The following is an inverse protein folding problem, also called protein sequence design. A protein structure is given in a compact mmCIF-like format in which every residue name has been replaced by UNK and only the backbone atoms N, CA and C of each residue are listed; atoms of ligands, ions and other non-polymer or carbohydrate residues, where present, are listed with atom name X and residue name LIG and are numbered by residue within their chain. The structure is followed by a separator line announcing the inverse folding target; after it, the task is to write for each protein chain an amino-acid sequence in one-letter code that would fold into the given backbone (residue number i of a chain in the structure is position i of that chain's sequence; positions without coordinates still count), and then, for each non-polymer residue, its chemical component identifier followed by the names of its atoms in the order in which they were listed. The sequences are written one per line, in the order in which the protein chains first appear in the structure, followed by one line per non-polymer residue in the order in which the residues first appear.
data_IF_427905801434
#
_entry.id   IF_427905801434
#
_cell.length_a   1.000
_cell.length_b   1.000
_cell.length_c   1.000
_cell.angle_alpha   90.00
_cell.angle_beta   90.00
_cell.angle_gamma   90.00
#
_symmetry.space_group_name_H-M   'P 1'
#
loop_
_entity.id
_entity.type
_entity.pdbx_description
1 polymer ?
#
# COMPACT_ATOMS: atom_id res chain seq x y z
N UNK A 1 -13.80 34.32 -16.02
CA UNK A 1 -13.67 34.37 -14.13
C UNK A 1 -13.57 33.08 -14.07
N UNK A 2 -12.93 32.90 -13.34
CA UNK A 2 -12.15 31.36 -12.89
C UNK A 2 -13.42 30.13 -13.02
N UNK A 3 -13.16 28.86 -13.59
CA UNK A 3 -14.12 28.34 -13.61
C UNK A 3 -14.22 27.39 -11.26
N UNK A 4 -15.26 27.44 -11.56
CA UNK A 4 -15.37 26.82 -10.08
C UNK A 4 -14.70 25.57 -9.47
N UNK A 5 -13.87 25.22 -9.11
CA UNK A 5 -12.98 24.24 -9.12
C UNK A 5 -13.84 22.60 -8.68
N UNK A 6 -13.36 21.69 -9.75
CA UNK A 6 -14.06 20.19 -10.08
C UNK A 6 -14.43 19.90 -8.50
N UNK A 7 -15.32 19.17 -7.61
CA UNK A 7 -15.11 18.41 -6.60
C UNK A 7 -15.02 16.59 -6.94
N UNK A 8 -14.00 16.58 -5.91
CA UNK A 8 -14.06 14.85 -5.69
C UNK A 8 -14.60 14.69 -4.65
N UNK A 9 -15.06 13.41 -4.38
CA UNK A 9 -15.19 12.54 -2.83
C UNK A 9 -14.40 11.20 -3.19
N UNK A 10 -13.50 11.45 -1.86
CA UNK A 10 -12.44 10.18 -1.97
C UNK A 10 -13.09 9.43 -0.58
N UNK A 11 -14.04 7.93 -1.04
CA UNK A 11 -14.57 7.55 0.33
C UNK A 11 -13.27 5.78 0.50
N UNK A 12 -13.53 6.33 1.80
CA UNK A 12 -12.88 5.21 2.63
C UNK A 12 -13.42 4.56 3.33
N UNK A 13 -13.00 3.42 4.00
CA UNK A 13 -13.33 2.75 5.19
C UNK A 13 -13.28 3.40 6.32
N UNK A 14 -12.15 4.22 7.15
CA UNK A 14 -11.15 4.94 7.75
C UNK A 14 -10.36 5.89 7.48
N UNK A 15 -9.41 6.90 8.39
CA UNK A 15 -8.63 7.35 8.03
C UNK A 15 -7.61 6.51 8.77
N UNK A 16 -7.24 5.74 9.52
CA UNK A 16 -6.47 5.04 10.08
C UNK A 16 -5.93 3.64 10.09
N UNK A 17 -5.11 3.42 10.35
CA UNK A 17 -4.53 1.73 10.90
C UNK A 17 -4.48 0.76 9.29
N UNK A 18 -3.69 1.56 8.62
CA UNK A 18 -3.29 0.44 6.84
C UNK A 18 -2.87 1.31 5.58
N UNK A 19 -2.53 0.58 4.66
CA UNK A 19 -1.78 1.28 3.33
C UNK A 19 -2.69 2.05 2.84
N UNK A 20 -4.18 1.30 2.12
CA UNK A 20 -4.94 1.83 1.44
C UNK A 20 -5.84 3.01 2.05
N UNK A 21 -5.90 2.75 3.57
CA UNK A 21 -6.26 4.11 4.34
C UNK A 21 -5.37 5.76 4.32
N UNK A 22 -3.93 4.91 4.09
CA UNK A 22 -3.06 6.05 4.04
C UNK A 22 -2.85 6.36 2.38
N UNK A 23 -3.30 5.53 1.75
CA UNK A 23 -3.42 6.26 0.82
C UNK A 23 -4.25 7.35 -0.03
N UNK A 24 -5.51 6.56 0.67
CA UNK A 24 -7.12 7.56 0.48
C UNK A 24 -6.66 9.47 1.77
N UNK A 25 -5.78 9.19 2.35
CA UNK A 25 -5.34 10.55 2.82
C UNK A 25 -4.48 10.81 2.31
N UNK A 26 -3.53 10.42 1.51
CA UNK A 26 -2.34 11.15 0.87
C UNK A 26 -2.72 11.79 -0.74
N UNK A 27 -3.85 10.88 -1.18
CA UNK A 27 -4.52 11.39 -2.35
C UNK A 27 -5.47 12.83 -2.25
N UNK A 28 -5.91 12.83 -0.59
CA UNK A 28 -7.03 13.90 -0.30
C UNK A 28 -5.43 15.23 -0.26
N UNK A 29 -4.53 15.39 -0.11
CA UNK A 29 -3.51 16.19 0.15
C UNK A 29 -3.38 16.74 -1.17
N UNK A 30 -2.85 15.59 -1.85
CA UNK A 30 -2.72 15.74 -3.23
C UNK A 30 -3.25 16.34 -3.98
N UNK A 31 -5.10 15.92 -3.73
CA UNK A 31 -5.94 17.04 -4.80
C UNK A 31 -6.15 17.95 -4.42
N UNK A 32 -6.28 18.28 -3.02
CA UNK A 32 -6.13 19.65 -2.72
C UNK A 32 -5.10 20.52 -3.17
N UNK A 33 -3.46 20.00 -3.39
CA UNK A 33 -3.28 20.75 -4.02
C UNK A 33 -3.08 21.36 -5.02
N UNK A 34 -3.72 20.45 -6.23
CA UNK A 34 -3.90 20.61 -7.71
C UNK A 34 -4.93 21.33 -7.62
N UNK A 35 -5.83 21.65 -6.52
CA UNK A 35 -7.03 22.74 -6.83
C UNK A 35 -8.04 22.13 -6.75
N UNK A 36 -8.46 21.01 -6.60
CA UNK A 36 -9.22 20.11 -6.68
C UNK A 36 -10.27 20.68 -4.98
N UNK A 37 -11.49 20.76 -4.78
CA UNK A 37 -12.23 20.61 -3.66
C UNK A 37 -13.18 19.32 -3.32
N UNK A 38 -11.94 18.92 -2.59
CA UNK A 38 -11.94 17.50 -1.79
C UNK A 38 -13.01 17.31 -0.37
N UNK A 39 -13.25 16.17 -1.02
CA UNK A 39 -14.17 15.32 -0.09
C UNK A 39 -14.24 14.46 0.55
N UNK A 40 -13.38 14.53 1.86
CA UNK A 40 -13.17 12.90 2.24
C UNK A 40 -14.24 12.66 2.88
N UNK A 41 -14.77 11.24 2.70
CA UNK A 41 -15.80 10.58 3.54
C UNK A 41 -15.73 9.11 3.66
N UNK A 42 -15.17 8.90 5.01
CA UNK A 42 -15.47 7.98 6.14
C UNK A 42 -16.11 7.47 6.64
N UNK A 43 -16.35 5.92 6.53
CA UNK A 43 -17.19 5.02 6.51
C UNK A 43 -17.20 4.64 8.38
N UNK A 44 -16.27 4.83 8.89
CA UNK A 44 -15.88 4.74 9.93
C UNK A 44 -15.63 5.62 11.05
N UNK A 45 -15.65 5.62 12.40
CA UNK A 45 -15.35 7.25 13.14
C UNK A 45 -13.51 6.87 13.28
N UNK A 46 -12.96 6.22 12.45
CA UNK A 46 -10.94 6.26 13.50
C UNK A 46 -10.08 7.31 12.68
N UNK A 47 -9.82 8.33 12.51
CA UNK A 47 -8.66 9.34 12.25
C UNK A 47 -7.67 9.34 12.97
N UNK A 48 -6.73 8.94 11.95
CA UNK A 48 -5.38 9.09 12.80
C UNK A 48 -4.40 9.67 11.71
N UNK A 49 -5.01 9.68 10.52
CA UNK A 49 -4.06 10.24 9.58
C UNK A 49 -4.15 11.70 9.24
N UNK A 50 -3.42 12.69 8.15
CA UNK A 50 -3.51 13.97 8.04
C UNK A 50 -3.44 14.00 7.01
N UNK A 51 -5.04 14.43 6.87
CA UNK A 51 -5.91 14.60 5.09
C UNK A 51 -6.24 16.42 5.08
N UNK A 52 -6.46 16.38 3.70
CA UNK A 52 -7.29 17.63 3.35
C UNK A 52 -8.28 17.71 2.90
N UNK A 53 -8.84 19.14 3.04
CA UNK A 53 -10.73 18.79 1.89
C UNK A 53 -11.44 18.95 3.53
N UNK A 54 -12.30 18.54 3.04
CA UNK A 54 -14.02 18.34 3.86
C UNK A 54 -13.88 17.19 4.47
N UNK A 55 -13.75 16.72 6.06
CA UNK A 55 -14.34 15.75 5.98
C UNK A 55 -16.04 15.50 6.52
N UNK A 56 -16.70 14.59 5.65
CA UNK A 56 -17.86 13.76 6.50
C UNK A 56 -17.53 12.33 7.04
N UNK A 57 -17.94 12.60 8.21
CA UNK A 57 -17.56 11.23 8.74
C UNK A 57 -19.03 10.31 9.43
N UNK A 58 -19.31 9.18 8.28
CA UNK A 58 -20.47 8.67 8.75
C UNK A 58 -20.22 8.01 9.69
N UNK A 59 -18.90 7.63 10.43
CA UNK A 59 -19.10 6.92 11.78
C UNK A 59 -19.63 7.38 12.53
N UNK A 60 -19.75 8.86 12.68
CA UNK A 60 -20.56 9.82 13.64
C UNK A 60 -21.85 10.03 13.10
N UNK A 61 -22.73 10.09 12.50
CA UNK A 61 -23.59 10.86 11.45
C UNK A 61 -24.61 9.88 12.32
N UNK A 62 -24.29 7.68 12.13
CA UNK A 62 -25.02 7.43 12.03
C UNK A 62 -24.99 6.70 13.09
N UNK A 63 -25.94 6.52 14.04
CA UNK A 63 -25.86 5.92 15.56
C UNK A 63 -27.07 4.67 15.39
N UNK A 64 -27.48 4.13 14.28
CA UNK A 64 -28.45 2.91 14.29
C UNK A 64 -27.37 1.98 14.73
N UNK A 65 -27.88 0.59 15.08
CA UNK A 65 -26.98 -0.39 14.85
C UNK A 65 -27.65 -1.63 13.84
N UNK A 66 -26.80 -2.82 13.92
CA UNK A 66 -27.12 -3.98 13.13
C UNK A 66 -26.95 -3.19 10.75
N UNK A 67 -27.84 -4.44 10.85
CA UNK A 67 -28.31 -3.84 9.33
C UNK A 67 -28.68 -2.12 8.64
N UNK A 68 -29.77 -2.00 9.61
CA UNK A 68 -30.52 -0.36 9.38
C UNK A 68 -28.87 0.44 9.36
N UNK A 69 -28.06 0.19 10.67
CA UNK A 69 -26.88 1.36 9.88
C UNK A 69 -26.28 1.25 8.42
N UNK A 70 -25.95 0.35 8.07
CA UNK A 70 -25.69 -0.02 6.97
C UNK A 70 -26.16 0.85 5.64
N UNK A 71 -27.63 0.70 5.70
CA UNK A 71 -28.40 1.35 4.75
C UNK A 71 -28.35 2.56 4.81
N UNK A 72 -28.60 3.54 6.46
CA UNK A 72 -28.31 4.76 6.45
C UNK A 72 -27.16 5.50 5.48
N UNK A 73 -26.24 4.73 6.31
CA UNK A 73 -25.06 5.13 5.50
C UNK A 73 -25.27 5.55 4.27
N UNK A 74 -25.44 4.69 3.36
CA UNK A 74 -26.06 4.47 2.06
C UNK A 74 -26.81 5.33 1.27
N UNK A 75 -27.71 5.93 2.24
CA UNK A 75 -28.78 7.01 1.75
C UNK A 75 -28.37 8.37 2.26
N UNK A 76 -27.34 8.57 3.61
CA UNK A 76 -26.54 10.01 3.74
C UNK A 76 -25.17 10.03 2.76
N UNK A 77 -24.97 8.78 2.65
CA UNK A 77 -23.70 8.84 1.51
C UNK A 77 -24.36 9.38 -0.29
N UNK A 78 -25.33 9.32 -0.49
CA UNK A 78 -26.01 9.25 -1.87
C UNK A 78 -26.38 10.95 -1.37
N UNK A 79 -27.11 10.87 -0.16
CA UNK A 79 -27.73 12.84 -0.20
C UNK A 79 -26.41 13.69 -0.18
N UNK A 80 -25.62 13.05 0.44
CA UNK A 80 -24.07 13.91 0.78
C UNK A 80 -23.75 14.54 -0.77
N UNK A 81 -23.51 12.99 -1.07
CA UNK A 81 -22.82 13.26 -2.89
C UNK A 81 -23.71 14.56 -3.90
N UNK A 82 -24.99 14.08 -3.90
CA UNK A 82 -25.89 15.11 -4.37
C UNK A 82 -25.97 16.16 -4.25
N UNK A 83 -26.17 16.58 -2.65
CA UNK A 83 -26.02 17.96 -2.13
C UNK A 83 -24.74 18.63 -2.60
N UNK A 84 -23.49 18.05 -2.65
CA UNK A 84 -22.56 18.76 -2.63
C UNK A 84 -22.10 18.87 -4.42
N UNK A 85 -23.05 18.36 -5.10
CA UNK A 85 -22.99 18.27 -6.20
C UNK A 85 -21.42 17.47 -6.86
N UNK A 86 -21.10 16.71 -6.58
CA UNK A 86 -19.79 16.08 -6.25
C UNK A 86 -20.15 15.33 -8.16
N UNK A 87 -19.57 15.12 -8.72
CA UNK A 87 -19.52 14.13 -10.23
C UNK A 87 -18.49 13.34 -10.14
N UNK A 88 -17.13 13.16 -9.81
CA UNK A 88 -15.96 12.12 -9.37
C UNK A 88 -15.86 11.66 -8.16
N UNK A 89 -15.86 10.22 -8.15
CA UNK A 89 -15.82 9.43 -6.88
C UNK A 89 -14.82 8.73 -6.78
N UNK A 90 -13.91 8.36 -6.32
CA UNK A 90 -12.69 7.38 -5.87
C UNK A 90 -13.11 6.89 -4.71
N UNK A 91 -13.39 5.00 -5.35
CA UNK A 91 -13.67 4.65 -3.83
C UNK A 91 -12.75 3.72 -3.47
N UNK A 92 -12.17 4.00 -2.49
CA UNK A 92 -11.04 3.69 -2.09
C UNK A 92 -11.06 2.16 -0.90
N UNK A 93 -12.24 1.96 -1.12
CA UNK A 93 -12.66 0.48 -0.24
C UNK A 93 -12.27 -0.78 -0.62
N UNK A 94 -12.22 -2.36 0.22
CA UNK A 94 -12.59 -3.22 -0.13
C UNK A 94 -14.11 -3.66 -0.02
N UNK A 95 -14.66 -4.29 -1.18
CA UNK A 95 -16.12 -4.32 -1.66
C UNK A 95 -16.07 -6.15 -1.87
N UNK A 96 -16.02 -7.05 -0.61
CA UNK A 96 -16.08 -8.14 -1.52
C UNK A 96 -17.56 -8.72 -0.91
N UNK A 97 -18.74 -7.98 -1.01
CA UNK A 97 -19.99 -8.34 -0.87
C UNK A 97 -20.75 -8.29 -2.05
N UNK A 98 -21.42 -9.23 -2.84
CA UNK A 98 -22.44 -8.32 -3.82
C UNK A 98 -23.82 -7.58 -3.85
N UNK A 99 -24.48 -7.55 -2.45
CA UNK A 99 -25.26 -6.80 -2.08
C UNK A 99 -25.07 -5.14 -2.10
N UNK A 100 -23.60 -5.36 -1.20
CA UNK A 100 -23.15 -3.89 -0.99
C UNK A 100 -22.40 -3.34 -2.58
N UNK A 101 -22.29 -4.37 -3.75
CA UNK A 101 -21.45 -3.23 -4.65
C UNK A 101 -23.00 -3.11 -5.58
N UNK A 102 -24.33 -3.64 -5.45
CA UNK A 102 -25.48 -3.19 -5.70
C UNK A 102 -25.77 -1.80 -5.23
N UNK A 103 -25.75 -1.82 -3.99
CA UNK A 103 -25.95 -0.90 -3.35
C UNK A 103 -25.37 0.59 -3.35
N UNK A 104 -24.19 0.56 -3.85
CA UNK A 104 -22.99 1.50 -4.12
C UNK A 104 -23.15 1.43 -5.43
N UNK A 105 -23.94 0.57 -6.77
CA UNK A 105 -24.34 1.40 -7.67
C UNK A 105 -25.11 2.37 -7.53
N UNK A 106 -26.32 2.22 -7.09
CA UNK A 106 -27.20 2.96 -6.47
C UNK A 106 -26.86 4.27 -5.92
N UNK A 107 -26.05 4.18 -5.11
CA UNK A 107 -25.49 5.80 -4.47
C UNK A 107 -24.51 6.18 -5.41
N UNK A 108 -23.48 5.38 -6.49
CA UNK A 108 -23.10 6.29 -7.06
C UNK A 108 -23.33 6.46 -8.67
N UNK A 109 -25.01 6.17 -9.12
CA UNK A 109 -25.73 6.47 -10.04
C UNK A 109 -25.00 7.69 -10.56
N UNK A 110 -25.18 8.05 -12.07
CA UNK A 110 -24.85 8.85 -13.16
C UNK A 110 -22.90 10.13 -12.36
N UNK A 111 -22.52 9.19 -12.09
CA UNK A 111 -21.21 9.68 -11.45
C UNK A 111 -19.87 9.17 -12.02
N UNK A 112 -19.13 9.63 -12.07
CA UNK A 112 -17.78 8.84 -12.77
C UNK A 112 -16.95 8.17 -11.62
N UNK A 113 -17.04 6.65 -11.36
CA UNK A 113 -16.29 5.91 -10.46
C UNK A 113 -15.06 6.04 -10.75
N UNK A 114 -13.90 5.73 -9.26
CA UNK A 114 -12.59 5.17 -10.01
C UNK A 114 -12.77 4.49 -8.52
N UNK A 115 -12.51 3.20 -9.04
CA UNK A 115 -12.24 1.97 -7.61
C UNK A 115 -10.32 1.86 -7.83
N UNK A 116 -10.40 2.11 -6.55
CA UNK A 116 -8.94 1.50 -6.21
C UNK A 116 -8.87 -0.15 -5.78
N UNK A 117 -7.56 -0.44 -6.51
CA UNK A 117 -7.32 -2.09 -6.14
C UNK A 117 -5.94 -1.93 -5.56
N UNK A 118 -5.87 -1.95 -4.09
CA UNK A 118 -4.47 -2.38 -3.33
C UNK A 118 -4.14 -3.51 -2.76
N UNK A 119 -4.62 -4.65 -3.45
CA UNK A 119 -4.13 -6.38 -3.16
C UNK A 119 -4.32 -7.07 -4.94
N UNK A 120 -3.58 -7.97 -4.74
CA UNK A 120 -3.99 -8.80 -6.13
C UNK A 120 -4.96 -9.97 -5.67
N UNK A 121 -5.30 -9.71 -4.37
CA UNK A 121 -6.72 -10.76 -4.60
C UNK A 121 -7.90 -10.14 -4.83
N UNK A 122 -8.49 -10.11 -5.80
CA UNK A 122 -9.71 -9.67 -6.86
C UNK A 122 -10.48 -9.56 -6.24
N UNK A 123 -10.88 -11.01 -5.56
CA UNK A 123 -12.15 -11.25 -4.38
C UNK A 123 -12.44 -10.00 -3.64
N UNK A 124 -11.47 -9.36 -2.94
CA UNK A 124 -11.99 -8.17 -2.30
C UNK A 124 -12.14 -7.26 -2.60
N UNK A 125 -12.41 -7.10 -3.94
CA UNK A 125 -12.64 -6.07 -4.61
C UNK A 125 -14.16 -5.82 -5.90
N UNK A 126 -13.92 -7.47 -6.34
CA UNK A 126 -14.49 -7.43 -7.46
C UNK A 126 -15.22 -8.89 -6.92
N UNK A 127 -16.83 -8.64 -7.82
CA UNK A 127 -17.83 -10.49 -7.70
C UNK A 127 -16.69 -11.20 -8.93
N UNK A 128 -16.74 -12.22 -8.10
CA UNK A 128 -15.68 -13.71 -8.80
C UNK A 128 -16.64 -14.10 -10.11
N UNK A 129 -18.45 -13.53 -10.62
CA UNK A 129 -18.41 -13.85 -11.79
C UNK A 129 -18.28 -12.73 -12.84
N UNK A 130 -17.88 -13.00 -13.68
CA UNK A 130 -17.84 -11.85 -14.53
C UNK A 130 -19.01 -11.51 -14.61
N UNK A 131 -19.93 -11.65 -15.18
CA UNK A 131 -21.65 -11.70 -15.84
C UNK A 131 -21.94 -10.66 -15.05
N UNK A 132 -21.75 -10.88 -13.37
CA UNK A 132 -22.06 -10.05 -12.18
C UNK A 132 -21.76 -8.78 -11.72
N UNK A 133 -19.96 -9.12 -12.41
CA UNK A 133 -19.18 -7.97 -12.65
C UNK A 133 -19.47 -6.66 -13.79
N UNK A 134 -19.94 -7.02 -14.64
CA UNK A 134 -19.87 -6.44 -15.88
C UNK A 134 -21.44 -5.79 -15.55
N UNK A 135 -22.00 -6.51 -14.86
CA UNK A 135 -23.71 -5.25 -14.89
C UNK A 135 -23.21 -4.50 -13.16
N UNK A 136 -22.57 -4.94 -12.58
CA UNK A 136 -22.41 -4.20 -11.39
C UNK A 136 -21.29 -2.58 -11.96
N UNK A 137 -20.36 -3.11 -13.08
CA UNK A 137 -19.64 -1.68 -13.22
C UNK A 137 -19.94 -0.93 -14.42
N UNK A 138 -20.26 0.35 -14.59
CA UNK A 138 -20.79 0.66 -15.83
C UNK A 138 -19.70 1.45 -16.81
N UNK A 139 -19.93 2.03 -17.71
CA UNK A 139 -19.28 2.35 -18.56
C UNK A 139 -18.63 4.03 -18.41
N UNK A 140 -18.82 4.43 -17.03
CA UNK A 140 -18.32 5.58 -16.33
C UNK A 140 -17.36 4.98 -15.23
N UNK A 141 -17.37 3.96 -14.87
CA UNK A 141 -16.21 3.17 -13.74
C UNK A 141 -15.01 2.90 -14.68
N UNK A 142 -13.83 3.45 -13.72
CA UNK A 142 -12.10 3.72 -13.87
C UNK A 142 -11.59 2.32 -13.04
N UNK A 143 -10.83 1.64 -12.78
CA UNK A 143 -10.10 0.95 -12.01
C UNK A 143 -8.96 1.50 -12.71
N UNK A 144 -8.17 2.01 -11.00
CA UNK A 144 -6.90 2.23 -10.72
C UNK A 144 -5.92 1.33 -9.89
N UNK A 145 -5.57 0.23 -10.34
CA UNK A 145 -4.06 -0.45 -9.92
C UNK A 145 -3.32 0.20 -9.38
N UNK A 146 -2.93 -0.16 -8.10
CA UNK A 146 -1.34 0.39 -7.50
C UNK A 146 -0.68 -0.31 -8.02
N UNK A 147 -0.86 -1.36 -8.98
CA UNK A 147 0.46 -2.20 -9.55
C UNK A 147 -0.05 -2.98 -10.91
N UNK A 148 1.03 -2.76 -12.41
CA UNK A 148 1.19 -3.44 -13.07
C UNK A 148 0.70 -4.93 -13.15
N UNK A 149 0.93 -5.84 -12.01
CA UNK A 149 0.62 -6.92 -12.27
C UNK A 149 -1.15 -7.35 -11.86
N UNK A 150 -1.32 -6.16 -11.09
CA UNK A 150 -3.04 -5.97 -10.55
C UNK A 150 -3.82 -5.90 -11.53
N UNK A 151 -3.37 -4.72 -12.36
CA UNK A 151 -4.25 -4.43 -13.72
C UNK A 151 -4.42 -5.09 -14.65
N UNK A 152 -3.45 -5.75 -14.44
CA UNK A 152 -3.09 -7.39 -15.93
C UNK A 152 -4.39 -8.39 -15.59
N UNK A 153 -4.26 -8.66 -14.01
CA UNK A 153 -4.90 -9.45 -13.95
C UNK A 153 -6.23 -9.10 -13.81
N UNK A 154 -6.93 -8.08 -14.07
CA UNK A 154 -8.27 -7.38 -14.14
C UNK A 154 -8.63 -7.47 -15.27
N UNK A 155 -7.88 -7.07 -16.43
CA UNK A 155 -7.70 -7.15 -17.71
C UNK A 155 -8.05 -8.51 -18.61
N UNK A 156 -7.43 -9.88 -17.28
CA UNK A 156 -7.57 -10.88 -18.13
C UNK A 156 -8.72 -11.19 -17.41
N UNK A 157 -8.74 -11.25 -16.21
CA UNK A 157 -9.69 -12.50 -15.38
C UNK A 157 -11.33 -11.84 -15.99
N UNK A 158 -11.38 -10.32 -16.04
CA UNK A 158 -12.88 -9.90 -16.61
C UNK A 158 -12.66 -9.50 -18.06
N UNK A 159 -11.78 -8.53 -18.30
CA UNK A 159 -12.05 -7.95 -19.48
C UNK A 159 -12.20 -6.31 -19.67
N UNK A 160 -12.14 -5.89 -18.42
CA UNK A 160 -12.28 -4.56 -18.45
C UNK A 160 -10.99 -3.63 -19.16
N UNK A 161 -11.61 -2.57 -19.99
CA UNK A 161 -10.69 -1.70 -20.84
C UNK A 161 -10.57 -0.78 -20.28
N UNK A 162 -11.15 -0.23 -18.91
CA UNK A 162 -10.83 1.06 -18.39
C UNK A 162 -10.06 0.61 -17.14
N UNK A 163 -8.31 0.24 -17.70
CA UNK A 163 -8.02 0.20 -16.29
C UNK A 163 -6.40 0.97 -16.71
N UNK A 164 -6.01 1.19 -15.25
CA UNK A 164 -4.72 2.02 -15.44
C UNK A 164 -3.90 1.91 -13.94
N UNK A 165 -2.41 1.49 -14.33
CA UNK A 165 -1.64 1.29 -13.23
C UNK A 165 -1.61 2.98 -12.72
N UNK A 166 -1.41 3.51 -11.48
CA UNK A 166 -0.88 4.31 -10.84
C UNK A 166 -0.80 4.03 -9.52
N UNK A 167 0.63 3.88 -9.37
CA UNK A 167 1.63 3.30 -8.06
C UNK A 167 1.52 4.48 -7.31
N UNK A 168 1.68 3.94 -6.02
CA UNK A 168 1.61 4.95 -4.31
C UNK A 168 2.78 5.37 -4.67
N UNK A 169 2.71 6.72 -4.19
CA UNK A 169 3.69 8.03 -4.25
C UNK A 169 4.51 7.30 -3.03
N UNK A 170 6.22 7.45 -3.22
CA UNK A 170 7.02 7.51 -1.87
C UNK A 170 6.72 8.42 -0.97
N UNK A 171 6.31 8.34 0.29
CA UNK A 171 6.09 9.02 1.36
C UNK A 171 6.72 10.09 1.28
N UNK A 172 6.24 11.86 1.29
CA UNK A 172 7.52 13.23 1.49
C UNK A 172 7.95 12.57 2.91
N UNK A 173 9.07 12.38 3.00
CA UNK A 173 10.09 12.68 4.45
C UNK A 173 11.30 13.54 3.55
N UNK A 174 11.18 14.47 4.60
CA UNK A 174 12.12 15.76 4.94
C UNK A 174 13.53 15.06 5.28
N UNK A 175 14.67 15.60 4.07
CA UNK A 175 15.67 14.82 4.12
C UNK A 175 16.03 15.35 5.52
N UNK A 176 15.90 14.02 6.75
CA UNK A 176 16.24 14.61 7.65
C UNK A 176 17.71 14.62 7.74
N UNK A 177 18.82 15.39 8.02
CA UNK A 177 19.60 15.14 8.68
C UNK A 177 20.36 13.92 8.21
N UNK A 178 21.68 13.53 7.99
CA UNK A 178 22.26 12.08 8.34
C UNK A 178 22.29 12.00 9.28
N UNK A 179 21.68 11.09 10.22
CA UNK A 179 21.45 11.28 11.59
C UNK A 179 22.79 9.95 11.88
N UNK A 180 23.50 10.36 12.69
CA UNK A 180 25.14 9.44 13.43
C UNK A 180 24.06 7.99 13.46
N UNK A 181 25.05 7.02 13.67
CA UNK A 181 24.47 5.93 13.66
C UNK A 181 24.78 5.39 14.70
N UNK A 182 24.04 5.61 16.17
CA UNK A 182 24.06 5.44 16.95
C UNK A 182 23.75 3.96 17.81
N UNK A 183 23.89 3.23 16.79
CA UNK A 183 23.73 1.81 17.03
C UNK A 183 24.88 0.96 16.85
N UNK A 184 25.51 0.30 17.97
CA UNK A 184 26.72 0.02 18.12
C UNK A 184 26.47 -1.61 17.35
N UNK A 185 25.62 -2.65 16.41
CA UNK A 185 25.54 -3.70 16.26
C UNK A 185 24.81 -3.69 14.87
N UNK A 186 25.36 -3.68 13.46
CA UNK A 186 24.61 -3.91 12.78
C UNK A 186 23.15 -4.57 12.58
N UNK A 187 22.63 -4.23 11.55
CA UNK A 187 21.20 -5.39 11.30
C UNK A 187 20.78 -5.25 9.98
N UNK A 188 19.97 -6.16 9.90
CA UNK A 188 19.06 -6.06 8.56
C UNK A 188 17.61 -6.06 9.24
N UNK A 189 16.53 -5.51 8.48
CA UNK A 189 15.07 -4.83 9.03
C UNK A 189 14.43 -5.24 8.06
N UNK A 190 13.53 -5.90 8.80
CA UNK A 190 11.80 -6.20 8.22
C UNK A 190 11.00 -4.88 9.21
N UNK A 191 10.51 -4.20 7.78
CA UNK A 191 8.87 -3.56 8.95
C UNK A 191 7.71 -3.75 7.98
N UNK A 192 6.36 -3.74 8.80
CA UNK A 192 5.26 -3.73 8.57
C UNK A 192 4.60 -4.28 9.30
N UNK A 193 3.19 -4.71 8.62
CA UNK A 193 2.37 -5.34 9.97
C UNK A 193 2.61 -6.62 9.90
N UNK A 194 2.25 -7.35 11.44
CA UNK A 194 2.65 -8.54 11.98
C UNK A 194 1.49 -9.14 11.63
N UNK A 195 1.51 -9.72 10.51
CA UNK A 195 0.33 -10.35 9.80
C UNK A 195 1.14 -11.89 9.66
N UNK A 196 1.40 -13.01 9.47
CA UNK A 196 2.36 -14.19 9.34
C UNK A 196 1.26 -14.67 8.01
N UNK A 197 0.33 -14.53 7.85
CA UNK A 197 -0.60 -15.12 6.55
C UNK A 197 0.13 -14.22 5.48
N UNK A 198 0.21 -12.90 5.79
CA UNK A 198 0.58 -12.03 4.13
C UNK A 198 1.98 -12.21 4.52
N UNK A 199 2.55 -11.60 5.53
CA UNK A 199 4.22 -11.38 5.65
C UNK A 199 5.12 -12.55 5.83
N UNK A 200 4.37 -13.83 6.19
CA UNK A 200 5.26 -14.84 6.16
C UNK A 200 6.66 -15.15 7.00
N UNK A 201 6.37 -14.36 8.33
CA UNK A 201 7.35 -14.11 8.91
C UNK A 201 7.97 -16.16 9.99
N UNK A 202 7.67 -16.92 9.50
CA UNK A 202 8.10 -18.53 9.64
C UNK A 202 8.88 -18.84 8.32
N UNK A 203 8.79 -17.94 6.96
CA UNK A 203 9.74 -17.75 6.08
C UNK A 203 10.84 -16.86 5.99
N UNK A 204 10.83 -15.70 6.33
CA UNK A 204 11.92 -14.97 7.21
C UNK A 204 12.87 -15.37 8.22
N UNK A 205 12.47 -15.88 9.34
CA UNK A 205 13.02 -16.43 10.70
C UNK A 205 13.89 -17.91 10.23
N UNK A 206 12.97 -18.68 9.32
CA UNK A 206 14.14 -19.60 8.72
C UNK A 206 15.13 -19.80 7.71
N UNK A 207 15.05 -18.49 6.77
CA UNK A 207 16.00 -18.08 6.29
C UNK A 207 16.96 -16.99 6.87
N UNK A 208 16.55 -16.43 7.94
CA UNK A 208 17.54 -15.84 8.63
C UNK A 208 18.85 -16.72 9.63
N UNK A 209 17.84 -17.92 10.16
CA UNK A 209 18.66 -18.95 10.58
C UNK A 209 19.69 -19.75 9.40
N UNK A 210 19.00 -19.83 8.79
CA UNK A 210 19.83 -20.89 7.90
C UNK A 210 20.96 -20.05 6.99
N UNK A 211 20.73 -18.67 7.02
CA UNK A 211 21.91 -17.16 6.51
C UNK A 211 23.37 -17.69 7.07
N UNK A 212 23.16 -17.42 8.21
CA UNK A 212 24.37 -17.55 8.99
C UNK A 212 24.65 -16.45 9.68
N UNK A 213 23.78 -15.40 9.08
CA UNK A 213 23.93 -13.92 9.45
C UNK A 213 24.21 -13.63 10.91
N UNK A 214 23.55 -14.16 11.68
CA UNK A 214 24.10 -14.03 13.57
C UNK A 214 24.76 -14.17 13.74
N UNK A 215 25.51 -15.29 13.27
CA UNK A 215 27.38 -15.69 13.73
C UNK A 215 28.37 -15.08 13.16
N UNK A 216 27.63 -13.69 11.98
CA UNK A 216 28.68 -13.04 11.47
C UNK A 216 28.30 -11.83 12.30
N UNK A 217 27.38 -11.29 13.14
CA UNK A 217 26.65 -10.77 14.08
C UNK A 217 26.05 -9.33 13.51
N UNK A 218 25.34 -10.12 12.33
CA UNK A 218 24.44 -9.58 11.79
C UNK A 218 23.02 -9.32 12.61
N UNK A 219 22.43 -8.58 13.39
CA UNK A 219 20.62 -9.05 13.82
C UNK A 219 19.99 -8.75 12.82
N UNK A 220 18.63 -9.66 13.10
CA UNK A 220 17.09 -8.94 12.93
C UNK A 220 16.16 -8.15 13.24
N UNK A 221 15.95 -6.84 12.83
CA UNK A 221 15.30 -6.11 13.84
C UNK A 221 13.78 -6.39 13.01
N UNK A 222 12.70 -6.88 13.47
CA UNK A 222 11.33 -6.89 13.22
C UNK A 222 10.42 -5.69 13.70
N UNK A 223 10.34 -4.78 13.07
CA UNK A 223 9.33 -3.62 13.34
C UNK A 223 8.22 -3.78 12.65
N UNK A 224 7.21 -3.16 13.70
CA UNK A 224 5.81 -2.97 13.45
C UNK A 224 4.38 -3.82 14.47
N UNK A 225 3.41 -4.04 14.14
CA UNK A 225 2.37 -4.04 14.95
C UNK A 225 1.35 -5.58 14.36
N UNK A 226 0.88 -5.93 14.86
CA UNK A 226 -0.01 -7.01 14.06
C UNK A 226 -0.68 -8.12 15.28
N UNK A 227 -1.38 -9.32 15.07
CA UNK A 227 -2.26 -10.04 15.42
C UNK A 227 -1.17 -11.10 16.06
N UNK A 228 -0.22 -11.23 14.92
CA UNK A 228 0.99 -12.44 15.35
C UNK A 228 2.08 -12.20 16.15
N UNK A 229 2.19 -10.92 16.42
CA UNK A 229 3.20 -11.07 17.36
C UNK A 229 3.67 -11.87 18.28
N UNK A 230 2.80 -12.02 19.24
CA UNK A 230 3.19 -13.45 20.29
C UNK A 230 3.45 -15.06 19.35
N UNK A 231 2.78 -15.19 18.05
CA UNK A 231 3.18 -16.65 17.09
C UNK A 231 4.92 -15.92 17.03
N UNK A 232 5.26 -14.85 16.49
CA UNK A 232 6.87 -13.91 15.81
C UNK A 232 7.61 -14.52 16.82
N UNK A 233 7.59 -14.19 18.22
CA UNK A 233 8.01 -14.47 19.54
C UNK A 233 8.21 -16.01 19.83
N UNK A 234 7.21 -16.51 19.41
CA UNK A 234 6.88 -18.05 19.75
C UNK A 234 8.23 -18.58 18.93
N UNK A 235 7.77 -17.95 17.57
CA UNK A 235 8.61 -19.00 16.41
C UNK A 235 10.70 -18.62 16.90
N UNK A 236 10.52 -16.85 17.22
CA UNK A 236 12.23 -17.05 17.83
C UNK A 236 12.57 -17.80 18.49
N UNK A 237 12.06 -17.78 20.01
CA UNK A 237 11.91 -19.36 20.66
C UNK A 237 12.57 -20.43 20.41
N UNK A 238 11.59 -20.86 19.41
CA UNK A 238 11.78 -22.52 18.75
C UNK A 238 13.11 -22.27 18.22
N UNK A 239 13.21 -21.32 17.26
CA UNK A 239 14.44 -21.52 16.40
C UNK A 239 16.00 -20.93 17.53
N UNK A 240 15.73 -21.05 18.53
CA UNK A 240 16.91 -20.37 19.07
C UNK A 240 17.49 -19.32 18.84
N UNK A 241 16.83 -18.24 18.26
CA UNK A 241 17.28 -16.54 17.88
C UNK A 241 16.88 -15.70 18.76
N UNK A 242 16.71 -15.75 19.81
CA UNK A 242 16.11 -14.89 21.10
C UNK A 242 17.48 -13.81 21.34
N UNK A 243 18.41 -14.66 20.90
CA UNK A 243 20.04 -13.38 21.07
C UNK A 243 20.14 -12.32 19.51
N UNK A 244 19.54 -12.61 18.50
CA UNK A 244 19.70 -12.50 17.44
C UNK A 244 18.47 -11.20 16.81
N UNK A 245 17.68 -11.80 17.55
CA UNK A 245 15.81 -11.28 16.93
C UNK A 245 15.40 -9.87 17.50
N UNK A 246 14.87 -9.20 17.05
CA UNK A 246 14.77 -7.98 18.03
C UNK A 246 13.53 -7.55 17.74
N UNK A 247 11.97 -7.62 18.54
CA UNK A 247 10.99 -7.41 17.83
C UNK A 247 10.77 -5.58 18.14
N UNK A 248 10.59 -4.68 17.67
CA UNK A 248 10.62 -3.60 17.81
C UNK A 248 8.98 -2.81 17.52
N UNK A 249 8.48 -1.84 18.57
CA UNK A 249 6.97 -1.11 18.18
C UNK A 249 6.99 -0.58 16.51
N UNK A 250 5.66 -0.96 16.14
CA UNK A 250 5.71 0.41 15.09
C UNK A 250 6.11 1.90 15.41
N UNK A 251 6.02 2.10 14.18
CA UNK A 251 6.87 3.60 14.17
C UNK A 251 5.94 4.38 12.90
N UNK A 252 5.32 5.39 13.23
CA UNK A 252 4.35 6.05 11.81
C UNK A 252 5.99 6.42 11.12
N UNK A 253 7.13 7.38 11.59
CA UNK A 253 7.95 7.37 11.02
C UNK A 253 9.47 6.49 11.21
N UNK A 254 9.37 5.31 10.31
CA UNK A 254 10.10 4.79 10.41
C UNK A 254 11.35 5.01 9.84
N UNK A 255 12.11 6.18 8.87
CA UNK A 255 12.88 6.31 7.88
C UNK A 255 14.42 6.25 8.55
N UNK A 256 14.26 6.31 10.28
CA UNK A 256 16.14 6.90 10.48
C UNK A 256 16.09 5.39 10.85
N UNK A 257 15.14 4.63 11.33
CA UNK A 257 15.69 3.05 11.15
C UNK A 257 15.54 2.42 10.10
N UNK A 258 14.86 2.51 9.17
CA UNK A 258 15.32 2.19 7.77
C UNK A 258 16.73 2.71 7.63
N UNK A 259 17.48 4.06 7.11
CA UNK A 259 18.56 4.34 6.55
C UNK A 259 19.39 3.78 7.64
N UNK A 260 19.55 3.30 8.35
CA UNK A 260 20.80 2.61 9.38
C UNK A 260 20.61 1.21 9.07
N UNK A 261 19.68 0.37 8.87
CA UNK A 261 19.52 -1.27 8.45
C UNK A 261 20.70 -1.28 6.90
N UNK A 262 21.60 -1.95 7.05
CA UNK A 262 22.35 -2.65 6.44
C UNK A 262 21.63 -2.82 4.97
N UNK A 263 20.17 -3.74 4.85
CA UNK A 263 19.36 -3.99 4.08
C UNK A 263 18.11 -4.17 4.67
N UNK A 264 17.09 -4.17 4.02
CA UNK A 264 15.91 -4.60 3.80
C UNK A 264 15.11 -6.19 3.93
N UNK A 265 14.17 -6.46 4.29
CA UNK A 265 14.13 -7.98 3.88
C UNK A 265 12.18 -8.02 3.42
N UNK A 266 11.86 -8.34 2.72
CA UNK A 266 10.69 -9.01 2.32
C UNK A 266 10.25 -10.17 2.40
N UNK A 267 9.01 -10.94 3.15
CA UNK A 267 9.17 -12.30 2.83
C UNK A 267 7.64 -12.52 2.47
N UNK A 268 7.04 -11.77 2.27
CA UNK A 268 5.27 -12.07 1.44
C UNK A 268 5.04 -12.94 1.06
N UNK A 269 3.90 -13.37 1.11
CA UNK A 269 3.26 -14.39 0.66
C UNK A 269 2.34 -13.69 -0.91
N UNK A 270 1.99 -12.90 -0.50
CA UNK A 270 1.35 -11.76 -1.87
C UNK A 270 1.21 -10.12 -1.55
N UNK A 271 1.63 -9.70 -1.97
CA UNK A 271 1.19 -8.18 -1.92
C UNK A 271 0.20 -7.24 -2.66
N UNK A 272 -0.37 -6.07 -2.71
CA UNK A 272 -0.48 -5.34 -3.65
C UNK A 272 0.39 -4.39 -4.32
N UNK A 273 1.02 -3.36 -3.02
CA UNK A 273 2.26 -2.55 -4.32
C UNK A 273 3.16 -2.84 -2.58
N UNK A 274 4.15 -3.29 -2.43
CA UNK A 274 5.01 -3.07 -1.61
C UNK A 274 5.30 -2.04 -1.01
N UNK A 275 4.77 -1.16 0.00
CA UNK A 275 5.53 0.17 0.44
C UNK A 275 6.43 0.11 1.21
N UNK A 276 7.24 -1.21 2.15
CA UNK A 276 8.26 -1.00 2.26
C UNK A 276 9.45 -1.58 1.87
N UNK A 277 9.24 -1.71 0.76
CA UNK A 277 10.19 -1.94 -0.50
C UNK A 277 10.59 -0.68 -1.13
N UNK A 278 9.17 0.13 -1.46
CA UNK A 278 9.35 2.02 -1.72
C UNK A 278 10.08 2.66 -0.86
N UNK A 279 9.48 2.22 0.73
CA UNK A 279 10.31 3.35 1.65
C UNK A 279 11.94 2.80 1.64
N UNK A 280 12.05 1.84 1.54
CA UNK A 280 13.71 1.31 1.64
C UNK A 280 14.46 2.16 0.44
N UNK A 281 14.10 1.50 -0.57
CA UNK A 281 14.94 2.19 -1.78
C UNK A 281 14.92 3.61 -1.66
N UNK A 282 13.92 4.14 -1.61
CA UNK A 282 13.87 5.82 -1.64
C UNK A 282 14.96 6.57 -0.09
N UNK A 283 15.24 5.90 0.64
CA UNK A 283 16.02 6.27 1.51
C UNK A 283 17.70 5.82 1.37
N UNK A 284 17.59 4.89 -0.04
CA UNK A 284 19.23 4.25 -0.33
C UNK A 284 19.25 3.41 0.29
N UNK A 285 18.68 2.66 1.30
CA UNK A 285 18.76 1.47 1.36
C UNK A 285 18.54 -0.21 0.61
N UNK A 286 19.04 -0.87 0.21
CA UNK A 286 19.02 -2.18 -1.10
C UNK A 286 18.28 -3.30 -0.09
N UNK A 287 17.20 -4.10 -0.67
CA UNK A 287 16.05 -4.77 -0.78
C UNK A 287 16.98 -6.38 -1.03
N UNK A 288 16.69 -7.13 0.12
CA UNK A 288 16.00 -8.84 -0.74
C UNK A 288 14.95 -8.97 -0.07
N UNK A 289 13.90 -9.76 -1.57
CA UNK A 289 13.00 -9.98 -1.40
C UNK A 289 12.80 -11.21 -2.12
N UNK A 290 11.42 -12.02 -1.52
CA UNK A 290 11.30 -13.21 -2.24
C UNK A 290 10.41 -12.28 -3.84
N UNK A 291 10.22 -13.34 -4.90
CA UNK A 291 9.28 -12.56 -6.00
C UNK A 291 7.89 -13.33 -5.45
N UNK A 292 7.47 -12.47 -4.81
CA UNK A 292 5.38 -13.22 -4.47
C UNK A 292 4.75 -12.13 -5.52
N UNK A 293 3.24 -13.02 -5.62
CA UNK A 293 2.41 -12.04 -6.83
C UNK A 293 2.40 -10.18 -6.11
N UNK A 294 2.13 -9.99 -7.27
CA UNK A 294 2.36 -8.45 -6.98
C UNK A 294 3.35 -7.64 -6.58
N UNK A 295 3.84 -6.57 -6.89
CA UNK A 295 4.85 -5.74 -6.49
C UNK A 295 6.55 -6.02 -6.52
N UNK A 296 6.93 -6.73 -6.23
CA UNK A 296 8.65 -7.03 -5.82
C UNK A 296 8.86 -6.52 -6.91
N UNK A 297 8.78 -7.93 -7.84
CA UNK A 297 9.42 -7.53 -9.47
C UNK A 297 9.03 -6.20 -10.06
N UNK A 298 8.51 -5.49 -9.84
CA UNK A 298 8.08 -4.15 -10.48
C UNK A 298 9.11 -2.82 -9.60
N UNK A 299 9.55 -3.29 -8.59
CA UNK A 299 10.37 -2.66 -7.86
C UNK A 299 11.82 -2.67 -7.83
N UNK A 300 12.12 -3.94 -7.79
CA UNK A 300 13.55 -4.67 -7.28
C UNK A 300 13.92 -4.75 -8.95
N UNK A 301 14.97 -4.99 -9.20
CA UNK A 301 15.75 -4.95 -10.15
C UNK A 301 17.07 -6.22 -9.53
N UNK A 302 16.92 -7.24 -9.85
CA UNK A 302 18.03 -8.06 -8.85
C UNK A 302 19.24 -7.39 -9.50
N UNK A 303 20.16 -7.69 -8.71
CA UNK A 303 22.03 -7.51 -9.13
C UNK A 303 21.75 -5.76 -9.35
N UNK A 304 20.65 -4.61 -9.05
CA UNK A 304 21.18 -3.30 -9.44
C UNK A 304 20.24 -2.41 -8.00
N UNK A 305 19.54 -2.72 -7.58
CA UNK A 305 18.88 -1.74 -6.01
C UNK A 305 18.61 -3.29 -5.31
N UNK A 306 18.75 -4.34 -5.27
CA UNK A 306 18.29 -4.84 -4.06
C UNK A 306 18.51 -6.69 -5.06
N UNK A 307 18.18 -7.76 -4.53
CA UNK A 307 18.00 -9.19 -4.63
C UNK A 307 16.38 -9.89 -4.71
N UNK A 308 16.07 -10.27 -5.82
CA UNK A 308 14.43 -10.69 -6.05
C UNK A 308 14.82 -12.34 -5.94
N UNK A 309 14.09 -13.25 -4.67
CA UNK A 309 14.40 -14.91 -5.13
C UNK A 309 13.09 -15.61 -5.38
N UNK A 310 12.79 -16.77 -5.72
CA UNK A 310 11.74 -17.30 -5.33
C UNK A 310 11.02 -17.22 -4.26
N UNK A 311 9.70 -17.28 -4.48
CA UNK A 311 8.51 -16.98 -3.50
C UNK A 311 8.98 -18.79 -2.48
N UNK A 312 8.69 -18.81 -1.14
CA UNK A 312 8.21 -20.16 -0.46
C UNK A 312 9.97 -20.70 -0.37
N UNK A 313 10.68 -20.37 -0.65
CA UNK A 313 12.11 -21.15 -1.02
C UNK A 313 13.01 -20.33 0.54
N UNK A 314 13.14 -20.56 1.43
CA UNK A 314 14.24 -20.34 2.99
C UNK A 314 15.41 -20.19 2.29
N UNK A 315 15.92 -20.79 1.47
CA UNK A 315 17.44 -21.22 1.25
C UNK A 315 17.73 -20.49 0.34
N UNK A 316 17.00 -19.97 -0.83
CA UNK A 316 17.44 -18.75 -1.86
C UNK A 316 17.02 -17.51 -0.78
N UNK A 317 16.29 -17.34 -0.46
CA UNK A 317 16.17 -15.92 0.97
C UNK A 317 17.36 -16.05 1.53
N UNK A 318 17.85 -17.06 1.92
CA UNK A 318 18.78 -17.12 2.89
C UNK A 318 20.47 -16.81 2.30
N UNK A 319 20.27 -17.33 1.31
CA UNK A 319 21.61 -17.37 0.27
C UNK A 319 21.61 -15.62 -0.18
N UNK A 320 20.66 -15.10 -0.44
CA UNK A 320 20.49 -13.52 -1.16
C UNK A 320 21.19 -12.65 0.39
N UNK A 321 20.76 -13.26 1.54
CA UNK A 321 20.80 -12.56 2.34
C UNK A 321 22.06 -12.61 2.56
N UNK A 322 22.90 -13.36 2.46
CA UNK A 322 24.31 -14.21 2.89
C UNK A 322 25.24 -13.27 1.63
N UNK A 323 24.87 -13.35 0.70
CA UNK A 323 25.37 -13.24 -0.19
C UNK A 323 25.63 -11.17 -0.73
N UNK A 324 24.35 -10.24 -0.14
CA UNK A 324 24.12 -9.10 -0.09
C UNK A 324 25.14 -8.55 1.14
N UNK A 325 25.20 -9.16 1.93
CA UNK A 325 26.16 -9.09 3.00
C UNK A 325 27.47 -9.47 2.90
N UNK A 326 27.95 -10.21 2.12
CA UNK A 326 29.39 -10.85 2.48
C UNK A 326 29.88 -9.41 0.95
N UNK A 327 29.15 -9.48 0.01
CA UNK A 327 29.35 -9.19 -1.83
C UNK A 327 29.35 -7.57 -1.74
N UNK A 328 30.69 -7.12 -0.98
CA UNK A 328 30.63 -5.99 -0.79
C UNK A 328 30.59 -4.77 -2.13
N UNK A 329 31.21 -5.62 -3.14
CA UNK A 329 30.84 -5.10 -4.44
C UNK A 329 29.04 -4.48 -4.51
N UNK A 330 28.58 -5.71 -4.85
CA UNK A 330 27.32 -5.90 -5.26
C UNK A 330 26.91 -5.33 -3.97
N UNK A 331 26.93 -5.25 -2.90
CA UNK A 331 26.25 -4.17 -1.85
C UNK A 331 25.82 -2.78 -2.34
N UNK A 332 27.36 -1.87 -2.50
CA UNK A 332 27.61 -0.60 -2.66
C UNK A 332 26.80 -0.44 -4.26
N UNK A 333 26.96 -1.57 -5.60
CA UNK A 333 26.14 -1.53 -6.46
C UNK A 333 24.64 -1.22 -6.10
N UNK A 334 24.24 -1.91 -5.61
CA UNK A 334 22.66 -1.75 -4.88
C UNK A 334 22.11 -1.02 -4.47
N UNK A 335 22.91 -0.45 -3.40
CA UNK A 335 22.93 0.55 -2.53
C UNK A 335 22.99 2.08 -3.13
N UNK A 336 23.71 2.65 -4.34
CA UNK A 336 23.84 3.73 -5.15
C UNK A 336 22.88 3.39 -5.76
N UNK A 337 22.47 2.38 -6.44
CA UNK A 337 20.88 2.57 -7.34
C UNK A 337 20.07 2.33 -6.39
N UNK A 338 19.47 2.43 -4.98
CA UNK A 338 18.83 2.11 -5.08
C UNK A 338 17.40 3.29 -4.73
N UNK A 339 17.92 4.56 -4.47
CA UNK A 339 17.07 6.00 -4.30
C UNK A 339 16.40 6.44 -5.80
N UNK A 340 17.76 6.28 -6.77
CA UNK A 340 17.24 6.33 -8.41
C UNK A 340 16.15 5.52 -8.65
N UNK A 341 16.50 4.18 -8.65
CA UNK A 341 15.43 3.09 -9.51
C UNK A 341 14.12 3.40 -8.70
N UNK A 342 13.65 4.15 -7.74
CA UNK A 342 12.20 4.75 -7.18
C UNK A 342 11.88 6.18 -7.54
N UNK A 343 12.76 6.73 -7.89
CA UNK A 343 12.40 8.10 -8.61
C UNK A 343 11.24 8.57 -9.32
N UNK A 344 11.00 7.58 -10.01
CA UNK A 344 9.59 7.69 -10.78
C UNK A 344 8.17 7.38 -10.01
N UNK A 345 8.40 7.12 -8.82
CA UNK A 345 7.26 7.07 -7.94
C UNK A 345 7.44 8.00 -7.25
N UNK A 346 8.22 9.51 -7.46
CA UNK A 346 8.16 10.61 -6.55
C UNK A 346 6.74 11.24 -6.55
N UNK A 347 6.34 11.53 -5.57
CA UNK A 347 4.80 12.73 -5.20
C UNK A 347 4.44 13.60 -6.69
N UNK A 348 5.63 14.46 -7.10
CA UNK A 348 5.56 15.27 -8.44
C UNK A 348 5.47 13.86 -9.62
N UNK A 349 5.31 12.73 -9.54
CA UNK A 349 5.43 12.11 -10.99
C UNK A 349 3.98 11.47 -10.79
N UNK A 350 3.75 10.81 -9.48
CA UNK A 350 2.37 10.46 -9.10
C UNK A 350 1.11 11.39 -9.65
N UNK A 351 1.70 12.60 -8.96
CA UNK A 351 0.23 13.74 -8.94
C UNK A 351 -0.05 13.88 -10.56
N UNK A 352 1.54 13.99 -11.40
CA UNK A 352 0.94 14.22 -12.93
C UNK A 352 -0.28 12.93 -13.12
N UNK A 353 0.29 11.75 -12.93
CA UNK A 353 -0.74 10.48 -13.88
C UNK A 353 -1.77 10.79 -13.13
N UNK A 354 -2.19 11.43 -11.94
CA UNK A 354 -3.55 11.39 -11.37
C UNK A 354 -4.31 12.28 -11.86
N UNK A 355 -3.65 14.02 -11.90
CA UNK A 355 -3.98 14.64 -12.83
C UNK A 355 -4.68 14.65 -14.46
N UNK A 356 -3.77 14.08 -15.33
CA UNK A 356 -4.03 13.71 -16.33
C UNK A 356 -5.47 12.71 -16.49
N UNK A 357 -5.13 11.96 -15.35
CA UNK A 357 -6.85 10.50 -15.25
C UNK A 357 -8.20 11.40 -15.08
N UNK A 358 -7.75 12.50 -14.30
CA UNK A 358 -8.79 13.37 -13.98
C UNK A 358 -9.27 14.29 -14.67
N UNK A 359 -8.49 15.52 -15.35
CA UNK A 359 -8.35 15.96 -16.93
C UNK A 359 -9.10 14.81 -17.63
N UNK A 360 -9.32 14.26 -18.06
CA UNK A 360 -9.34 13.32 -19.20
C UNK A 360 -11.26 12.93 -19.27
N UNK A 361 -11.15 12.80 -17.59
CA UNK A 361 -12.96 12.28 -16.83
C UNK A 361 -13.63 13.70 -17.03
N UNK A 362 -13.11 14.78 -16.53
CA UNK A 362 -13.85 15.62 -16.72
C UNK A 362 -14.35 16.35 -18.06
N UNK A 363 -13.40 16.34 -18.74
CA UNK A 363 -13.43 16.59 -20.39
C UNK A 363 -14.08 15.99 -21.37
N UNK A 364 -14.82 14.78 -20.85
CA UNK A 364 -15.82 14.21 -21.55
C UNK A 364 -17.67 14.75 -21.30
N UNK A 365 -17.55 15.88 -19.66
CA UNK A 365 -18.29 16.29 -19.25
C UNK A 365 -18.94 17.58 -19.28
N UNK A 366 -18.03 18.19 -20.03
CA UNK A 366 -18.20 19.69 -20.30
C UNK A 366 -18.75 19.78 -22.01
#
# INVERSE_FOLDING_TARGET
MASAPHKIAIVTTSLAQGGAERVAANLSVMFCQLGYEVHVISINNSIDFHYSGQLYNLGIEVQTKGWLRKIQKAILLKRYLTSQQISVVIDNRTRPVFWREVVYKWVYQNRNVIYMMHSFKLENYLHKSHILAHFLYTNNTQFVAVSQAIAQEIQRKYGFKKVQTIYNSIPDFTESQAVPTTESVPYILFFGRLDNQVKNFSLLLQAYKKSGLSDAGLQLKIMGDGPDAAFILEQINQLQLIDFVAILPFQSEPFVVIQQAKFTVLSSQYEGFPMAVVESLAVGVPVVSVDCQSGPAELIQSGENGLLVPNHNAQALADAMYELHTNTALYEKCKNNAQKSVEHLSLKSIRAQWNNLLQVIYEKHD
#
